data_IF_838684393673
#
_entry.id   IF_838684393673
#
_cell.length_a   1.000
_cell.length_b   1.000
_cell.length_c   1.000
_cell.angle_alpha   90.00
_cell.angle_beta   90.00
_cell.angle_gamma   90.00
#
_symmetry.space_group_name_H-M   'P 1'
#
loop_
_entity.id
_entity.type
_entity.pdbx_description
1 polymer ?
#
# COMPACT_ATOMS: atom_id res chain seq x y z
N UNK A 1 19.58 25.78 12.26
CA UNK A 1 18.78 24.52 12.44
C UNK A 1 19.03 24.16 11.09
N UNK A 2 19.32 23.04 11.15
CA UNK A 2 19.59 21.84 9.68
C UNK A 2 17.83 21.58 9.46
N UNK A 3 17.52 22.04 8.47
CA UNK A 3 15.98 21.49 7.80
C UNK A 3 15.72 20.30 7.86
N UNK A 4 14.98 19.15 8.90
CA UNK A 4 14.89 18.24 8.58
C UNK A 4 14.38 17.67 7.32
N UNK A 5 15.06 16.39 6.65
CA UNK A 5 14.52 16.28 5.34
C UNK A 5 13.64 15.04 5.56
N UNK A 6 12.83 14.73 4.52
CA UNK A 6 11.19 13.84 4.13
C UNK A 6 12.02 12.23 4.97
N UNK A 7 13.17 11.90 4.44
CA UNK A 7 13.66 10.35 4.76
C UNK A 7 13.94 10.61 6.56
N UNK A 8 14.57 11.47 7.44
CA UNK A 8 14.63 11.82 8.28
C UNK A 8 13.24 11.43 9.47
N UNK A 9 12.09 12.17 8.86
CA UNK A 9 10.93 12.50 9.02
C UNK A 9 9.65 10.86 8.99
N UNK A 10 10.41 10.28 7.89
CA UNK A 10 9.77 9.05 7.63
C UNK A 10 10.45 7.80 8.60
N UNK A 11 11.71 8.05 8.80
CA UNK A 11 12.34 6.95 10.08
C UNK A 11 11.50 7.22 11.48
N UNK A 12 11.50 8.59 11.80
CA UNK A 12 10.80 8.90 12.95
C UNK A 12 9.35 8.62 12.79
N UNK A 13 8.15 8.48 11.92
CA UNK A 13 7.36 8.02 11.48
C UNK A 13 7.21 6.28 12.06
N UNK A 14 8.00 6.04 11.03
CA UNK A 14 8.28 4.18 11.13
C UNK A 14 8.62 3.91 12.75
N UNK A 15 9.27 4.72 13.73
CA UNK A 15 9.50 4.45 15.12
C UNK A 15 8.69 4.77 16.09
N UNK A 16 7.03 5.52 15.47
CA UNK A 16 6.20 5.85 16.41
C UNK A 16 5.75 4.26 16.36
N UNK A 17 4.87 3.95 17.31
CA UNK A 17 4.41 2.59 17.89
C UNK A 17 3.02 2.71 17.63
N UNK A 18 2.10 4.24 18.29
CA UNK A 18 0.89 4.49 18.09
C UNK A 18 0.41 4.89 16.93
N UNK A 19 -0.37 3.93 16.32
CA UNK A 19 -0.98 4.70 14.66
C UNK A 19 -1.68 5.50 14.20
N UNK A 20 -2.48 6.02 15.72
CA UNK A 20 -3.13 7.53 15.46
C UNK A 20 -1.81 8.43 15.57
N UNK A 21 -1.23 8.46 16.29
CA UNK A 21 0.41 9.47 16.55
C UNK A 21 1.25 9.40 15.06
N UNK A 22 0.64 7.97 14.75
CA UNK A 22 1.54 8.10 13.23
C UNK A 22 0.88 8.59 12.08
N UNK A 23 -0.63 8.38 12.04
CA UNK A 23 -1.12 9.17 11.11
C UNK A 23 -1.04 10.64 10.82
N UNK A 24 -0.99 11.27 12.59
CA UNK A 24 -1.30 12.31 12.70
C UNK A 24 0.19 13.18 12.39
N UNK A 25 1.48 12.33 12.54
CA UNK A 25 2.57 12.67 12.43
C UNK A 25 2.99 12.96 10.80
N UNK A 26 2.22 11.61 10.30
CA UNK A 26 2.43 11.41 8.52
C UNK A 26 1.60 12.23 7.69
N UNK A 27 0.45 13.02 8.41
CA UNK A 27 0.20 14.03 7.52
C UNK A 27 0.88 15.40 7.76
N UNK A 28 1.05 15.63 9.08
CA UNK A 28 1.88 16.67 9.45
C UNK A 28 3.02 16.91 8.41
N UNK A 29 4.42 15.52 7.94
CA UNK A 29 4.74 15.80 7.27
C UNK A 29 4.63 15.99 5.91
N UNK A 30 3.54 15.17 5.89
CA UNK A 30 2.75 15.80 4.22
C UNK A 30 2.58 16.54 4.02
N UNK A 31 1.84 17.38 4.48
CA UNK A 31 1.68 19.10 4.12
C UNK A 31 2.93 19.74 4.19
N UNK A 32 3.46 19.45 4.90
CA UNK A 32 4.99 20.44 4.87
C UNK A 32 6.09 19.70 4.01
N UNK A 33 6.09 18.49 3.19
CA UNK A 33 6.48 18.29 2.18
C UNK A 33 5.83 18.78 0.45
N UNK A 34 4.76 18.89 0.49
CA UNK A 34 3.42 19.47 -0.53
C UNK A 34 3.74 20.63 -0.48
N UNK A 35 3.96 21.27 0.34
CA UNK A 35 3.76 23.18 0.68
C UNK A 35 5.45 22.97 0.59
N UNK A 36 6.54 22.40 0.54
CA UNK A 36 7.59 22.41 0.43
C UNK A 36 8.50 23.05 1.77
N UNK A 37 7.93 23.52 2.41
CA UNK A 37 8.49 23.38 4.11
C UNK A 37 9.81 22.22 4.32
N UNK A 38 9.74 21.15 3.36
CA UNK A 38 10.57 19.58 3.63
C UNK A 38 11.02 20.06 2.29
N UNK A 39 12.39 21.23 1.93
CA UNK A 39 13.04 20.52 0.65
C UNK A 39 13.24 19.37 -0.35
N UNK A 40 13.96 19.01 0.75
CA UNK A 40 15.13 17.82 0.27
C UNK A 40 14.74 16.80 0.92
N UNK A 41 14.39 15.97 -0.11
CA UNK A 41 14.27 14.30 0.46
C UNK A 41 15.40 13.54 1.24
N UNK A 42 16.39 13.81 1.25
CA UNK A 42 17.32 13.03 1.98
C UNK A 42 18.98 13.90 1.97
N UNK A 43 19.74 13.83 2.79
CA UNK A 43 20.60 14.20 3.07
C UNK A 43 21.94 13.45 1.89
N UNK A 44 22.53 13.65 1.14
CA UNK A 44 23.19 12.51 0.54
C UNK A 44 24.30 12.09 1.55
N UNK A 45 24.59 13.09 2.59
CA UNK A 45 26.05 12.58 3.47
C UNK A 45 25.62 11.93 4.76
N UNK A 46 24.39 11.44 4.84
CA UNK A 46 23.84 11.04 5.98
C UNK A 46 23.08 10.33 5.55
N UNK A 47 23.20 8.83 6.48
CA UNK A 47 22.74 7.69 6.15
C UNK A 47 22.03 7.36 8.13
N UNK A 48 20.63 7.29 7.39
CA UNK A 48 19.93 6.72 8.87
C UNK A 48 19.18 5.47 8.54
N UNK A 49 19.92 4.78 9.74
CA UNK A 49 19.29 2.96 9.74
C UNK A 49 17.87 3.18 9.59
N UNK A 50 16.98 2.57 8.42
CA UNK A 50 15.72 2.14 8.82
C UNK A 50 15.41 0.90 9.07
N UNK A 51 14.21 0.81 10.04
CA UNK A 51 14.57 0.21 11.13
C UNK A 51 14.04 -0.63 9.94
N UNK A 52 14.00 -2.68 10.48
CA UNK A 52 13.46 -3.72 9.98
C UNK A 52 12.05 -3.92 9.74
N UNK A 53 11.30 -3.53 10.76
CA UNK A 53 9.85 -3.26 11.15
C UNK A 53 9.52 -2.38 11.66
N UNK A 54 8.50 -1.55 11.66
CA UNK A 54 8.31 -0.32 11.98
C UNK A 54 7.27 -0.47 13.61
N UNK A 55 7.56 0.41 14.94
CA UNK A 55 7.49 0.39 15.94
C UNK A 55 5.51 -0.04 15.74
N UNK A 56 5.40 -0.81 16.54
CA UNK A 56 3.84 -1.37 16.96
C UNK A 56 3.35 -1.42 17.86
N UNK A 57 2.08 -0.70 18.56
CA UNK A 57 1.57 -0.94 19.82
C UNK A 57 1.45 -2.75 20.31
N UNK A 58 1.61 -2.76 21.66
CA UNK A 58 1.28 -4.42 21.88
C UNK A 58 -0.11 -4.52 21.94
N UNK A 59 -0.94 -3.47 21.73
CA UNK A 59 -2.31 -4.08 21.94
C UNK A 59 -3.44 -4.99 20.83
N UNK A 60 -2.33 -4.62 19.77
CA UNK A 60 -2.79 -5.38 18.59
C UNK A 60 -2.29 -6.92 18.70
N UNK A 61 -3.22 -8.14 19.22
CA UNK A 61 -2.90 -9.39 18.97
C UNK A 61 -2.56 -9.85 17.38
N UNK A 62 -1.79 -10.45 17.30
CA UNK A 62 -0.76 -10.69 15.99
C UNK A 62 -0.91 -12.07 15.62
N UNK A 63 -1.61 -13.05 15.07
CA UNK A 63 -1.92 -14.16 15.07
C UNK A 63 -1.44 -14.26 13.61
N UNK A 64 -1.52 -16.20 13.22
CA UNK A 64 -1.48 -16.12 11.75
C UNK A 64 -2.63 -17.01 11.04
N UNK A 65 -2.47 -16.09 9.50
CA UNK A 65 -3.85 -15.91 8.80
C UNK A 65 -4.57 -17.42 9.21
N UNK A 66 -3.97 -18.45 9.29
CA UNK A 66 -4.81 -19.77 9.88
C UNK A 66 -5.70 -19.81 10.53
N UNK A 67 -5.08 -19.01 11.69
CA UNK A 67 -5.89 -18.78 12.82
C UNK A 67 -6.56 -17.67 13.21
N UNK A 68 -7.20 -16.69 12.15
CA UNK A 68 -7.62 -15.60 12.13
C UNK A 68 -9.43 -15.95 11.83
N UNK A 69 -10.53 -15.27 12.63
CA UNK A 69 -11.34 -15.62 12.82
C UNK A 69 -11.84 -15.00 11.42
N UNK A 70 -13.60 -16.34 10.74
CA UNK A 70 -14.04 -15.48 9.90
C UNK A 70 -14.75 -14.42 9.99
N UNK A 71 -14.18 -13.57 8.83
CA UNK A 71 -15.33 -12.10 8.96
C UNK A 71 -16.38 -12.21 8.97
N UNK A 72 -17.06 -12.87 8.12
CA UNK A 72 -18.48 -12.80 8.01
C UNK A 72 -19.06 -12.07 6.84
N UNK A 73 -20.05 -11.81 6.67
CA UNK A 73 -20.90 -11.02 5.25
C UNK A 73 -21.77 -9.68 5.38
N UNK A 74 -21.19 -8.71 6.69
CA UNK A 74 -21.60 -7.85 7.43
C UNK A 74 -23.15 -7.91 7.84
N UNK A 75 -23.55 -9.23 7.90
CA UNK A 75 -25.38 -8.94 8.19
C UNK A 75 -25.45 -8.62 9.73
N UNK A 76 -24.91 -9.29 10.31
CA UNK A 76 -24.70 -9.02 12.24
C UNK A 76 -23.61 -7.57 12.36
N UNK A 77 -23.66 -7.26 13.96
CA UNK A 77 -22.73 -6.14 14.42
C UNK A 77 -21.54 -6.89 14.36
N UNK A 78 -21.53 -8.33 14.87
CA UNK A 78 -20.02 -8.96 15.40
C UNK A 78 -19.65 -8.81 13.68
N UNK A 79 -19.76 -9.29 13.01
CA UNK A 79 -19.43 -9.50 11.43
C UNK A 79 -19.17 -8.15 10.65
N UNK A 80 -19.68 -6.92 11.07
CA UNK A 80 -19.43 -5.14 10.75
C UNK A 80 -18.15 -5.04 11.06
N UNK A 81 -18.31 -5.28 12.65
CA UNK A 81 -16.87 -5.04 13.67
C UNK A 81 -15.67 -5.37 13.25
N UNK A 82 -15.63 -6.81 12.81
CA UNK A 82 -14.82 -7.45 12.44
C UNK A 82 -14.19 -7.15 10.91
N UNK A 83 -15.35 -6.90 9.84
CA UNK A 83 -14.47 -6.46 8.73
C UNK A 83 -13.97 -5.10 8.36
N UNK A 84 -14.68 -3.91 9.65
CA UNK A 84 -14.19 -2.33 9.85
C UNK A 84 -12.75 -2.69 10.34
N UNK A 85 -12.91 -3.61 11.29
CA UNK A 85 -11.37 -3.56 12.31
C UNK A 85 -10.13 -4.40 11.36
N UNK A 86 -10.67 -5.38 10.85
CA UNK A 86 -9.58 -5.69 9.62
C UNK A 86 -9.30 -4.54 8.16
N UNK A 87 -9.83 -3.90 8.01
CA UNK A 87 -9.70 -2.50 7.07
C UNK A 87 -8.75 -1.76 7.55
N UNK A 88 -9.09 -0.69 9.16
CA UNK A 88 -8.21 -0.38 9.81
C UNK A 88 -7.34 -0.63 10.45
N UNK A 89 -7.21 -1.98 10.53
CA UNK A 89 -5.47 -2.81 10.67
C UNK A 89 -4.15 -2.96 9.40
N UNK A 90 -5.43 -3.00 8.02
CA UNK A 90 -4.73 -2.98 6.54
C UNK A 90 -4.03 -1.57 6.70
N UNK A 91 -5.09 -0.23 6.79
CA UNK A 91 -4.54 1.00 6.51
C UNK A 91 -3.11 1.17 7.33
N UNK A 92 -3.77 1.02 8.96
CA UNK A 92 -2.36 1.14 9.20
C UNK A 92 -0.85 0.31 8.89
N UNK A 93 -1.03 -0.91 8.28
CA UNK A 93 0.30 -1.42 7.46
C UNK A 93 0.56 -0.36 6.43
N UNK A 94 -0.59 0.19 5.54
CA UNK A 94 -0.58 0.96 4.74
C UNK A 94 0.24 2.24 4.71
N UNK A 95 0.10 3.11 6.17
CA UNK A 95 0.79 3.96 6.43
C UNK A 95 2.17 3.67 6.24
N UNK A 96 2.32 1.97 7.18
CA UNK A 96 4.12 1.84 7.20
C UNK A 96 4.37 1.69 6.03
N UNK A 97 3.67 0.92 5.09
CA UNK A 97 4.68 0.48 3.84
C UNK A 97 4.94 2.05 3.09
N UNK A 98 4.00 2.93 2.93
CA UNK A 98 4.06 4.05 2.64
C UNK A 98 5.84 4.88 2.91
N UNK A 99 5.67 4.77 4.18
CA UNK A 99 7.30 5.52 4.34
C UNK A 99 7.80 4.23 4.50
N UNK A 100 7.82 3.51 4.56
CA UNK A 100 9.16 2.68 4.70
C UNK A 100 9.77 2.25 3.42
N UNK A 101 8.58 3.19 2.07
CA UNK A 101 9.33 2.54 0.84
C UNK A 101 10.27 3.59 0.48
N UNK A 102 9.58 5.10 0.97
CA UNK A 102 10.34 6.27 0.93
C UNK A 102 11.42 5.98 1.67
N UNK A 103 11.17 5.68 3.13
CA UNK A 103 12.67 5.92 3.61
C UNK A 103 14.06 4.56 3.25
N UNK A 104 13.17 3.44 3.06
CA UNK A 104 14.33 2.55 2.80
C UNK A 104 15.34 2.43 1.25
N UNK A 105 14.22 3.07 0.31
CA UNK A 105 14.56 2.72 -1.22
C UNK A 105 15.02 4.02 -1.84
N UNK A 106 14.24 5.19 -1.64
CA UNK A 106 14.27 6.31 -2.24
C UNK A 106 15.71 7.29 -2.20
N UNK A 107 16.93 7.07 -1.68
CA UNK A 107 18.23 7.47 -1.16
C UNK A 107 19.15 6.07 -2.21
N UNK A 108 18.53 5.40 -1.65
CA UNK A 108 19.37 3.75 -2.02
C UNK A 108 19.19 3.73 -3.72
N UNK A 109 18.10 3.95 -4.30
CA UNK A 109 17.93 3.63 -5.74
C UNK A 109 17.79 5.30 -6.22
N UNK A 110 18.18 6.61 -5.75
CA UNK A 110 18.81 7.32 -6.23
C UNK A 110 16.92 7.91 -7.34
N UNK A 111 16.03 7.49 -6.45
CA UNK A 111 14.89 8.23 -6.96
C UNK A 111 14.51 9.51 -6.82
N UNK A 112 13.50 9.97 -8.03
CA UNK A 112 13.19 11.22 -8.37
C UNK A 112 12.30 11.89 -7.07
N UNK A 113 12.27 13.12 -7.20
CA UNK A 113 11.41 13.84 -6.25
C UNK A 113 9.92 13.41 -6.62
N UNK A 114 9.50 13.38 -7.60
CA UNK A 114 8.25 12.89 -8.40
C UNK A 114 7.87 11.67 -7.35
N UNK A 115 8.62 10.31 -7.15
CA UNK A 115 8.48 8.96 -5.81
C UNK A 115 7.95 9.35 -4.99
N UNK A 116 8.93 10.84 -4.26
CA UNK A 116 8.29 11.04 -2.97
C UNK A 116 7.09 11.46 -2.72
N UNK A 117 7.03 12.36 -3.60
CA UNK A 117 6.01 13.11 -3.60
C UNK A 117 4.88 12.39 -3.49
N UNK A 118 4.85 11.38 -4.77
CA UNK A 118 3.68 10.20 -4.37
C UNK A 118 3.54 9.44 -3.87
N UNK A 119 4.43 9.11 -2.91
CA UNK A 119 4.40 8.53 -1.41
C UNK A 119 3.83 8.73 -0.54
N UNK A 120 4.50 9.73 -0.10
CA UNK A 120 3.55 10.93 0.29
C UNK A 120 2.49 11.18 0.12
N UNK A 121 1.62 11.49 -0.58
CA UNK A 121 0.19 11.35 -1.03
C UNK A 121 -0.36 10.04 -0.17
N UNK A 122 0.32 9.13 -1.07
CA UNK A 122 -0.65 7.60 -0.22
C UNK A 122 -0.21 7.41 0.88
N UNK A 123 0.57 8.02 1.40
CA UNK A 123 0.58 7.78 2.85
C UNK A 123 0.15 8.54 3.83
N UNK A 124 -0.21 9.59 3.15
CA UNK A 124 -1.41 10.71 3.77
C UNK A 124 -2.72 10.30 3.47
N UNK A 125 -2.75 9.65 2.30
CA UNK A 125 -4.75 9.40 2.04
C UNK A 125 -4.69 7.83 3.36
N UNK A 126 -4.07 6.86 3.38
CA UNK A 126 -4.11 5.55 4.17
C UNK A 126 -3.92 6.21 5.45
N UNK A 127 -3.39 7.58 6.08
CA UNK A 127 -3.27 7.70 7.54
C UNK A 127 -4.64 8.49 7.87
N UNK A 128 -5.51 9.35 6.72
CA UNK A 128 -6.83 9.64 6.54
C UNK A 128 -7.39 8.64 6.76
N UNK A 129 -7.76 7.42 5.58
CA UNK A 129 -8.32 6.14 6.13
C UNK A 129 -8.64 5.30 7.39
N UNK A 130 -6.77 4.90 8.10
CA UNK A 130 -7.28 4.89 9.06
C UNK A 130 -7.82 5.74 10.07
N UNK A 131 -8.16 6.68 10.17
CA UNK A 131 -8.80 7.55 11.20
C UNK A 131 -9.67 7.49 11.17
N UNK A 132 -10.55 7.68 9.50
CA UNK A 132 -11.63 7.17 9.39
C UNK A 132 -12.36 6.55 9.82
N UNK A 133 -11.74 5.37 9.66
CA UNK A 133 -12.36 3.84 9.71
C UNK A 133 -12.16 3.57 11.10
N UNK A 134 -11.16 4.04 11.80
CA UNK A 134 -10.90 3.84 13.69
C UNK A 134 -12.30 4.44 13.96
N UNK A 135 -12.51 5.88 13.47
CA UNK A 135 -13.79 6.36 14.22
C UNK A 135 -14.83 5.83 13.74
N UNK A 136 -14.67 4.99 12.27
CA UNK A 136 -16.33 4.04 12.52
C UNK A 136 -16.53 2.64 13.02
N UNK A 137 -15.09 2.32 13.21
CA UNK A 137 -14.92 1.17 14.29
C UNK A 137 -15.53 1.37 15.79
N UNK A 138 -15.38 2.93 16.22
CA UNK A 138 -16.09 3.24 18.03
C UNK A 138 -17.29 3.29 17.65
N UNK A 139 -17.62 3.85 16.70
CA UNK A 139 -19.58 4.11 16.39
C UNK A 139 -20.23 3.00 16.60
N UNK A 140 -19.71 1.99 16.15
CA UNK A 140 -20.42 0.41 16.04
C UNK A 140 -19.99 -0.31 16.85
N UNK A 141 -19.43 0.66 17.71
CA UNK A 141 -19.31 -0.58 19.41
C UNK A 141 -18.08 -1.19 19.87
N UNK A 142 -17.21 -0.79 19.00
CA UNK A 142 -15.58 -1.35 18.64
C UNK A 142 -14.31 -0.27 18.90
N UNK A 143 -13.64 -1.22 19.09
CA UNK A 143 -12.39 -0.61 18.90
C UNK A 143 -11.09 -1.37 18.52
N UNK A 144 -9.81 -0.12 17.50
CA UNK A 144 -8.89 -0.75 17.32
C UNK A 144 -7.72 -1.49 18.22
N UNK A 145 -7.46 -2.99 18.08
CA UNK A 145 -6.70 -3.77 18.53
C UNK A 145 -8.19 -4.63 19.47
N UNK A 146 -9.34 -4.38 19.42
CA UNK A 146 -10.32 -4.91 20.10
C UNK A 146 -10.60 -6.51 19.33
N UNK A 147 -9.68 -7.10 18.26
CA UNK A 147 -10.16 -8.25 17.66
C UNK A 147 -8.78 -8.62 17.66
N UNK A 148 -8.23 -9.99 17.00
CA UNK A 148 -6.63 -10.46 16.61
C UNK A 148 -6.63 -9.97 15.23
N UNK A 149 -5.40 -9.62 14.81
CA UNK A 149 -5.46 -9.46 13.36
C UNK A 149 -3.89 -10.14 12.75
N UNK A 150 -3.64 -10.16 10.90
CA UNK A 150 -2.28 -10.71 10.86
C UNK A 150 -1.39 -9.86 10.31
N UNK A 151 -0.09 -10.38 10.08
CA UNK A 151 0.84 -9.04 9.19
C UNK A 151 1.44 -9.78 8.26
N UNK A 152 0.44 -10.54 7.44
CA UNK A 152 0.30 -10.75 5.66
C UNK A 152 0.95 -9.49 4.80
N UNK A 153 1.05 -8.39 5.11
CA UNK A 153 1.04 -7.18 4.29
C UNK A 153 2.94 -6.92 4.54
N UNK A 154 3.37 -6.95 5.59
CA UNK A 154 4.28 -6.59 6.43
C UNK A 154 5.64 -8.12 6.41
N UNK A 155 4.93 -9.31 6.00
CA UNK A 155 5.55 -10.64 6.27
C UNK A 155 6.50 -10.49 4.40
N UNK A 156 5.44 -9.88 3.56
CA UNK A 156 5.41 -9.70 2.33
C UNK A 156 6.61 -8.32 1.86
N UNK A 157 6.65 -7.38 2.47
CA UNK A 157 6.74 -6.20 2.82
C UNK A 157 8.78 -6.82 3.35
N UNK A 158 8.63 -7.57 4.14
CA UNK A 158 10.15 -8.24 5.05
C UNK A 158 10.70 -8.98 3.62
N UNK A 159 10.16 -9.50 3.18
CA UNK A 159 10.18 -10.38 2.09
C UNK A 159 10.98 -9.86 0.45
N UNK A 160 10.77 -8.77 0.47
CA UNK A 160 10.74 -7.86 -0.72
C UNK A 160 12.13 -6.57 -0.47
N UNK A 161 12.11 -6.64 1.44
CA UNK A 161 13.01 -5.01 1.79
C UNK A 161 14.48 -4.71 0.89
N UNK A 162 14.98 -5.98 0.38
CA UNK A 162 16.24 -5.69 -0.44
C UNK A 162 15.74 -4.90 -1.96
N UNK A 163 15.05 -4.91 -2.43
CA UNK A 163 14.47 -4.96 -4.08
C UNK A 163 13.16 -4.34 -4.14
N UNK A 164 13.34 -2.67 -4.29
CA UNK A 164 12.76 -1.92 -4.99
C UNK A 164 11.50 -2.53 -6.08
N UNK A 165 12.23 -2.89 -6.90
CA UNK A 165 10.93 -3.36 -8.08
C UNK A 165 10.12 -4.65 -7.54
N UNK A 166 11.25 -5.57 -6.52
CA UNK A 166 9.90 -6.64 -6.14
C UNK A 166 9.11 -5.98 -4.90
N UNK A 167 9.19 -4.64 -3.95
CA UNK A 167 8.45 -4.27 -3.30
C UNK A 167 7.17 -3.55 -4.17
N UNK A 168 7.39 -2.84 -4.80
CA UNK A 168 6.95 -2.50 -5.91
C UNK A 168 5.29 -2.87 -6.27
N UNK A 169 6.18 -4.38 -6.82
CA UNK A 169 5.27 -5.61 -7.56
C UNK A 169 4.26 -5.57 -6.99
N UNK A 170 4.53 -6.64 -5.35
CA UNK A 170 3.72 -7.27 -4.68
C UNK A 170 3.27 -6.58 -4.06
N UNK A 171 3.96 -5.31 -3.15
CA UNK A 171 2.99 -4.41 -2.34
C UNK A 171 1.77 -3.54 -2.89
N UNK A 172 2.80 -2.43 -3.79
CA UNK A 172 1.69 -1.26 -4.33
C UNK A 172 1.46 -1.71 -6.18
N UNK A 173 1.28 -2.78 -6.25
CA UNK A 173 0.33 -3.43 -7.52
C UNK A 173 -0.33 -4.45 -6.76
N UNK A 174 0.30 -5.23 -6.76
CA UNK A 174 -0.64 -6.60 -6.57
C UNK A 174 -1.11 -6.82 -5.28
N UNK A 175 -1.07 -6.00 -3.85
CA UNK A 175 -1.37 -6.08 -2.70
C UNK A 175 -2.41 -4.99 -3.24
N UNK A 176 -2.26 -3.53 -3.32
CA UNK A 176 -3.43 -2.38 -3.98
C UNK A 176 -4.31 -2.97 -4.82
N UNK A 177 -4.05 -3.69 -5.67
CA UNK A 177 -4.91 -3.68 -6.71
C UNK A 177 -5.57 -4.77 -6.11
N UNK A 178 -5.18 -5.35 -5.30
CA UNK A 178 -6.64 -6.44 -4.49
C UNK A 178 -7.79 -6.02 -3.50
N UNK A 179 -7.20 -4.38 -2.95
CA UNK A 179 -8.27 -3.45 -2.47
C UNK A 179 -9.24 -3.35 -3.34
N UNK A 180 -9.01 -2.99 -4.88
CA UNK A 180 -9.78 -2.57 -5.81
C UNK A 180 -10.50 -3.74 -6.52
N UNK A 181 -10.19 -4.67 -5.75
CA UNK A 181 -11.16 -6.28 -6.23
C UNK A 181 -11.97 -6.50 -5.01
N UNK A 182 -11.88 -6.40 -4.05
CA UNK A 182 -12.38 -6.97 -2.84
C UNK A 182 -13.64 -5.63 -2.18
N UNK A 183 -12.90 -4.59 -2.48
CA UNK A 183 -14.04 -3.62 -2.15
C UNK A 183 -15.32 -3.48 -2.42
N UNK A 184 -15.85 -3.48 -3.94
CA UNK A 184 -17.15 -3.32 -4.20
C UNK A 184 -17.48 -4.43 -3.79
N UNK A 185 -17.54 -5.64 -3.29
CA UNK A 185 -18.10 -6.86 -2.70
C UNK A 185 -18.42 -6.60 -1.58
N UNK A 186 -17.51 -5.40 -0.61
CA UNK A 186 -17.36 -5.08 1.37
C UNK A 186 -18.08 -3.98 0.95
N UNK A 187 -18.22 -3.29 0.22
CA UNK A 187 -19.55 -1.57 0.20
C UNK A 187 -20.56 -2.68 -0.10
N UNK A 188 -21.07 -3.71 -1.07
CA UNK A 188 -22.55 -4.22 -1.33
C UNK A 188 -22.92 -5.24 -0.22
N UNK A 189 -21.93 -5.75 0.64
CA UNK A 189 -22.16 -6.39 2.11
C UNK A 189 -22.76 -5.26 3.38
N UNK A 190 -22.23 -4.45 3.16
CA UNK A 190 -22.32 -3.64 4.19
C UNK A 190 -23.82 -2.74 4.17
N UNK A 191 -24.02 -2.28 2.87
CA UNK A 191 -25.09 -2.04 1.99
C UNK A 191 -26.71 -2.75 2.00
N UNK A 192 -26.16 -4.13 2.28
CA UNK A 192 -27.28 -4.88 2.42
C UNK A 192 -27.34 -5.81 4.01
N UNK A 193 -26.32 -5.04 4.56
CA UNK A 193 -26.47 -5.58 6.37
C UNK A 193 -27.32 -4.56 6.72
N UNK A 194 -27.35 -3.28 5.91
CA UNK A 194 -28.50 -2.00 6.56
C UNK A 194 -27.24 -0.76 7.28
N UNK A 195 -25.95 -0.79 7.28
CA UNK A 195 -24.63 0.00 7.16
C UNK A 195 -24.56 0.24 6.42
N UNK A 196 -24.81 1.66 5.83
CA UNK A 196 -24.98 2.39 5.02
C UNK A 196 -23.87 3.47 5.45
N UNK A 197 -23.65 4.12 6.41
CA UNK A 197 -22.48 5.33 6.60
C UNK A 197 -20.80 4.69 6.60
N UNK A 198 -21.22 2.79 7.06
CA UNK A 198 -19.91 2.56 6.50
C UNK A 198 -19.56 2.26 4.80
N UNK A 199 -20.22 1.73 4.54
CA UNK A 199 -20.71 1.76 2.77
C UNK A 199 -20.34 3.12 2.21
N UNK A 200 -20.76 4.05 2.56
CA UNK A 200 -20.62 5.36 2.15
C UNK A 200 -19.42 6.15 2.05
N UNK A 201 -18.79 5.75 3.24
CA UNK A 201 -17.43 5.69 3.76
C UNK A 201 -16.02 4.91 2.82
N UNK A 202 -16.33 3.63 2.56
CA UNK A 202 -15.78 2.82 1.53
C UNK A 202 -15.90 3.17 0.19
N UNK A 203 -17.13 3.73 -0.11
CA UNK A 203 -17.26 3.78 -1.98
C UNK A 203 -16.86 5.77 -1.98
N UNK A 204 -17.33 6.54 -1.01
CA UNK A 204 -16.89 7.90 -1.54
C UNK A 204 -15.26 8.39 -1.22
N UNK A 205 -14.71 7.50 -0.40
CA UNK A 205 -13.52 7.98 -0.20
C UNK A 205 -12.31 7.18 0.08
N UNK A 206 -12.28 6.06 0.31
CA UNK A 206 -11.84 5.11 0.46
C UNK A 206 -11.22 4.21 -1.36
N UNK A 207 -12.55 3.52 -1.97
CA UNK A 207 -12.48 3.09 -3.34
C UNK A 207 -11.66 4.16 -4.17
N UNK A 208 -12.02 5.34 -4.27
CA UNK A 208 -11.46 6.47 -5.40
C UNK A 208 -9.71 6.79 -5.29
N UNK A 209 -9.56 6.45 -3.76
CA UNK A 209 -8.23 7.37 -3.46
C UNK A 209 -7.19 5.78 -3.82
N UNK A 210 -7.89 4.67 -3.39
CA UNK A 210 -7.18 3.20 -3.48
C UNK A 210 -6.71 2.91 -5.04
N UNK A 211 -7.07 3.58 -6.38
CA UNK A 211 -7.17 3.51 -7.69
C UNK A 211 -5.88 4.57 -7.60
N UNK A 212 -5.52 5.84 -7.32
CA UNK A 212 -4.38 6.44 -7.30
C UNK A 212 -3.21 5.96 -6.41
N UNK A 213 -3.68 5.19 -5.45
CA UNK A 213 -2.05 4.37 -4.99
C UNK A 213 -1.85 3.27 -5.82
N UNK A 214 -2.89 2.33 -5.94
CA UNK A 214 -2.28 1.24 -7.13
C UNK A 214 -1.04 1.97 -8.65
N UNK A 215 -2.31 3.17 -8.95
CA UNK A 215 -1.33 4.18 -10.07
C UNK A 215 0.10 4.22 -9.87
N UNK A 216 0.34 4.90 -8.66
CA UNK A 216 1.96 4.85 -7.98
C UNK A 216 2.89 3.85 -8.33
N UNK A 217 2.22 2.65 -7.47
CA UNK A 217 2.70 1.58 -7.83
C UNK A 217 3.11 1.26 -9.63
N UNK A 218 2.38 1.12 -10.24
CA UNK A 218 2.31 0.60 -11.61
C UNK A 218 3.28 1.78 -12.43
N UNK A 219 2.88 3.24 -12.01
CA UNK A 219 3.97 3.95 -12.60
C UNK A 219 5.39 4.05 -12.17
N UNK A 220 5.96 3.46 -10.74
CA UNK A 220 7.27 3.48 -10.49
C UNK A 220 7.65 2.02 -10.95
N UNK A 221 7.05 1.06 -11.20
CA UNK A 221 7.40 0.06 -11.42
C UNK A 221 7.78 0.06 -13.17
N UNK A 222 6.66 0.85 -13.95
CA UNK A 222 7.48 1.22 -15.34
C UNK A 222 8.56 1.53 -15.22
N UNK A 223 8.74 2.57 -14.39
CA UNK A 223 9.77 3.70 -14.21
C UNK A 223 10.98 3.05 -14.12
N UNK A 224 11.20 2.45 -13.22
CA UNK A 224 12.15 1.39 -13.01
C UNK A 224 12.79 0.25 -14.42
N UNK A 225 11.78 -0.64 -14.75
CA UNK A 225 12.20 -1.35 -15.74
C UNK A 225 12.55 -0.55 -17.18
N UNK A 226 12.10 0.82 -17.56
CA UNK A 226 12.53 1.31 -18.18
C UNK A 226 14.13 2.21 -18.04
N UNK A 227 14.36 2.64 -16.80
CA UNK A 227 15.22 3.08 -16.47
C UNK A 227 16.95 1.90 -16.25
N UNK A 228 16.41 0.70 -16.31
CA UNK A 228 17.34 0.04 -16.58
C UNK A 228 17.75 -1.03 -17.58
N UNK A 229 16.98 -0.08 -18.97
CA UNK A 229 17.35 -0.31 -19.64
C UNK A 229 18.49 0.88 -20.11
N UNK A 230 18.04 2.07 -20.23
CA UNK A 230 18.89 3.37 -20.79
C UNK A 230 19.42 3.97 -19.16
N UNK A 231 20.33 3.40 -18.87
CA UNK A 231 21.43 3.98 -17.63
C UNK A 231 21.58 5.20 -17.58
N UNK A 232 21.46 5.98 -18.71
CA UNK A 232 22.30 7.31 -19.08
C UNK A 232 21.22 8.44 -19.61
N UNK A 233 19.88 7.90 -19.67
CA UNK A 233 18.52 9.10 -20.39
C UNK A 233 17.49 9.36 -19.39
N UNK A 234 17.08 10.79 -19.88
CA UNK A 234 16.60 11.47 -18.75
C UNK A 234 15.23 11.71 -19.83
N UNK A 235 13.76 11.25 -19.59
CA UNK A 235 12.49 11.16 -19.59
C UNK A 235 12.35 12.15 -21.32
N UNK A 236 12.51 11.41 -21.97
CA UNK A 236 11.80 11.42 -23.33
C UNK A 236 12.32 10.45 -24.34
N UNK A 237 11.25 8.97 -24.41
CA UNK A 237 11.39 7.97 -24.99
C UNK A 237 9.75 7.67 -25.83
N UNK A 238 9.45 7.46 -26.77
CA UNK A 238 8.20 6.99 -27.14
C UNK A 238 7.94 5.46 -26.50
N UNK A 239 7.34 5.28 -26.08
CA UNK A 239 6.97 3.70 -25.74
C UNK A 239 6.72 2.63 -27.28
N UNK A 240 7.89 2.05 -27.16
CA UNK A 240 7.23 0.90 -28.27
C UNK A 240 6.37 -0.13 -27.52
N UNK A 241 5.93 -1.00 -28.64
CA UNK A 241 5.00 -2.24 -28.10
C UNK A 241 5.84 -2.80 -27.23
N UNK A 242 7.12 -3.36 -27.88
CA UNK A 242 7.89 -4.04 -27.66
C UNK A 242 8.42 -3.63 -25.96
N UNK A 243 8.26 -2.48 -25.56
CA UNK A 243 8.45 -2.19 -24.08
C UNK A 243 7.93 -2.32 -23.58
N UNK A 244 6.29 -2.78 -23.56
CA UNK A 244 4.99 -2.51 -22.55
C UNK A 244 5.68 -4.15 -22.32
N UNK A 245 5.34 -4.81 -23.51
CA UNK A 245 5.66 -6.72 -23.23
C UNK A 245 6.77 -7.14 -22.31
N UNK A 246 7.47 -6.30 -22.46
CA UNK A 246 8.97 -6.76 -21.81
C UNK A 246 8.70 -6.48 -20.08
N UNK A 247 8.02 -5.35 -19.68
CA UNK A 247 7.85 -4.80 -18.82
C UNK A 247 7.21 -5.66 -17.81
N UNK A 248 5.66 -5.86 -18.37
CA UNK A 248 4.62 -7.45 -17.91
C UNK A 248 5.56 -8.85 -17.82
N UNK A 249 6.52 -9.46 -18.75
CA UNK A 249 6.94 -10.42 -18.69
C UNK A 249 8.22 -9.66 -17.27
N UNK A 250 8.53 -9.30 -16.74
CA UNK A 250 9.14 -8.86 -15.67
C UNK A 250 8.52 -8.69 -14.48
N UNK A 251 7.04 -8.15 -15.11
CA UNK A 251 6.43 -8.29 -13.32
C UNK A 251 6.08 -9.43 -13.43
N UNK A 252 5.58 -10.07 -14.30
CA UNK A 252 5.19 -11.46 -13.71
C UNK A 252 6.42 -12.14 -13.00
N UNK A 253 7.30 -12.55 -13.75
CA UNK A 253 9.03 -13.30 -12.93
C UNK A 253 8.72 -12.95 -11.67
N UNK A 254 8.72 -10.90 -11.46
CA UNK A 254 8.87 -10.74 -9.74
C UNK A 254 7.64 -11.34 -9.11
N UNK A 255 6.53 -11.14 -9.59
CA UNK A 255 5.32 -12.01 -8.64
C UNK A 255 5.65 -13.14 -9.02
N UNK A 256 5.59 -14.06 -9.82
CA UNK A 256 6.37 -15.46 -9.07
C UNK A 256 7.15 -15.69 -8.07
N UNK A 257 8.02 -15.09 -8.41
CA UNK A 257 9.10 -15.10 -7.25
C UNK A 257 9.30 -14.92 -6.18
N UNK A 258 8.12 -13.45 -6.06
CA UNK A 258 8.32 -12.97 -4.38
C UNK A 258 6.32 -13.66 -3.95
N UNK A 259 5.40 -13.58 -4.51
CA UNK A 259 4.14 -13.74 -4.18
C UNK A 259 3.92 -15.36 -4.38
N UNK A 260 2.97 -15.75 -3.17
CA UNK A 260 2.77 -17.26 -3.01
C UNK A 260 1.19 -17.65 -3.35
N UNK A 261 1.29 -18.47 -4.46
CA UNK A 261 0.07 -18.63 -4.85
C UNK A 261 0.23 -17.77 -6.38
N UNK A 262 -1.67 -18.16 -6.69
CA UNK A 262 -2.01 -18.04 -7.62
C UNK A 262 -2.91 -16.30 -7.17
N UNK A 263 -2.80 -15.70 -8.20
CA UNK A 263 -3.71 -14.22 -8.21
C UNK A 263 -5.43 -14.89 -8.26
N UNK A 264 -6.02 -14.23 -7.24
CA UNK A 264 -7.20 -15.02 -7.03
C UNK A 264 -8.33 -13.65 -7.50
N UNK A 265 -9.29 -14.19 -8.67
CA UNK A 265 -10.35 -13.20 -9.00
C UNK A 265 -11.23 -13.50 -8.02
N UNK A 266 -12.40 -12.49 -8.00
CA UNK A 266 -12.92 -12.03 -9.33
C UNK A 266 -11.36 -10.51 -9.33
N UNK A 267 -11.55 -9.80 -11.27
CA UNK A 267 -10.55 -9.09 -11.05
C UNK A 267 -11.25 -7.65 -11.59
N UNK A 268 -11.23 -6.39 -10.76
CA UNK A 268 -11.49 -5.35 -11.22
C UNK A 268 -11.19 -4.82 -12.13
N UNK A 269 -11.15 -5.19 -13.65
CA UNK A 269 -10.67 -4.91 -14.81
C UNK A 269 -10.96 -3.51 -14.96
N UNK A 270 -11.84 -2.54 -14.81
CA UNK A 270 -11.85 -1.25 -14.75
C UNK A 270 -10.97 -0.72 -13.87
N UNK A 271 -10.91 -0.69 -12.79
CA UNK A 271 -10.21 -0.23 -11.89
C UNK A 271 -8.75 -0.14 -12.11
N UNK A 272 -8.46 -1.82 -12.46
CA UNK A 272 -7.20 -1.67 -12.98
C UNK A 272 -6.75 -0.72 -13.99
N UNK A 273 -7.51 -1.20 -14.93
CA UNK A 273 -6.91 -0.34 -16.35
C UNK A 273 -6.83 1.14 -16.17
N UNK A 274 -8.03 1.74 -14.71
CA UNK A 274 -7.58 3.26 -14.37
C UNK A 274 -6.28 3.34 -14.06
N UNK A 275 -5.48 2.49 -13.63
CA UNK A 275 -4.57 2.30 -12.30
C UNK A 275 -3.41 2.16 -13.65
N UNK A 276 -3.54 1.82 -14.47
CA UNK A 276 -2.62 2.17 -15.42
C UNK A 276 -1.68 0.90 -16.12
N UNK A 277 -2.87 -0.63 -15.88
CA UNK A 277 -2.66 -1.89 -16.19
C UNK A 277 -3.63 -2.78 -16.40
N UNK A 278 -3.54 -3.04 -17.38
CA UNK A 278 -4.50 -4.40 -17.99
C UNK A 278 -4.43 -5.94 -17.87
N UNK A 279 -5.90 -6.48 -18.38
CA UNK A 279 -5.70 -7.87 -18.04
C UNK A 279 -4.15 -8.45 -18.25
N UNK A 280 -3.67 -8.59 -19.44
CA UNK A 280 -2.09 -9.22 -19.66
C UNK A 280 -1.33 -9.16 -18.59
N UNK A 281 -1.57 -8.32 -17.68
CA UNK A 281 -0.51 -8.27 -16.10
C UNK A 281 -0.89 -9.02 -15.02
N UNK A 282 -1.86 -9.57 -14.83
CA UNK A 282 -2.33 -10.23 -14.10
C UNK A 282 -3.08 -11.78 -14.36
N UNK A 283 -4.14 -11.71 -15.48
CA UNK A 283 -4.79 -12.67 -15.82
C UNK A 283 -3.70 -14.49 -15.94
N UNK A 284 -2.43 -14.27 -16.57
CA UNK A 284 -1.83 -15.43 -16.92
C UNK A 284 -1.10 -15.66 -15.31
N UNK A 285 -1.27 -14.90 -14.11
CA UNK A 285 -0.99 -15.01 -12.89
C UNK A 285 -1.96 -15.70 -11.98
N UNK A 286 -2.90 -15.57 -12.60
CA UNK A 286 -4.29 -16.34 -11.79
C UNK A 286 -4.24 -18.14 -11.95
N UNK A 287 -3.46 -18.54 -13.00
CA UNK A 287 -3.43 -19.93 -12.85
C UNK A 287 -1.97 -20.42 -12.22
N UNK A 288 -2.11 -21.38 -11.19
CA UNK A 288 -0.70 -22.22 -10.83
C UNK A 288 -0.16 -22.81 -11.70
N UNK A 289 1.50 -22.27 -12.41
CA UNK A 289 2.14 -23.12 -13.11
C UNK A 289 2.01 -24.48 -12.64
N UNK A 290 1.84 -25.32 -13.90
CA UNK A 290 2.15 -26.79 -13.50
C UNK A 290 3.63 -26.98 -13.69
N UNK A 291 3.96 -27.40 -12.71
CA UNK A 291 5.31 -28.09 -12.73
C UNK A 291 5.84 -29.10 -13.52
N UNK A 292 6.20 -28.39 -14.47
CA UNK A 292 6.74 -29.50 -15.62
C UNK A 292 7.87 -30.56 -14.97
#
# INVERSE_FOLDING_TARGET
>A
MESETLIESAINILNTSDPFEKARLGDSVAVRWLEGAIAEPYDPSVDFPVPDRPARLTNVKLVSPSLMPKLGRAGSLQSRQAIVHSLVHTESWAIDLSWDIIARFGKQEKMPRDFFTDFVRVAQDEGRHFTLLAARLEEIGSRYGALPAHDGLWDSAAATSQDLLARLAIEHCVHEARGLDVLPTTISRFRNGGDHETADLLERVVYPEEITHCAAGVKWFKYLCARSKHPEFTNDSKESDDSEEEIINKFHSVVREHFRGPLKPPFNAQARKTAGFGPQWYEPLAVKESNA
#
